data_IF_899541783989
#
_entry.id   IF_899541783989
#
_cell.length_a   1.000
_cell.length_b   1.000
_cell.length_c   1.000
_cell.angle_alpha   90.00
_cell.angle_beta   90.00
_cell.angle_gamma   90.00
#
_symmetry.space_group_name_H-M   'P 1'
#
loop_
_entity.id
_entity.type
_entity.pdbx_description
1 polymer ?
#
# COMPACT_ATOMS: atom_id res chain seq x y z
N UNK A 1 -10.13 -8.31 -41.10
CA UNK A 1 -10.73 -6.96 -41.10
C UNK A 1 -10.09 -6.26 -40.99
N UNK A 2 -9.92 -4.77 -41.59
CA UNK A 2 -9.48 -3.55 -42.12
C UNK A 2 -9.67 -2.55 -41.09
N UNK A 3 -9.01 -1.53 -41.04
CA UNK A 3 -9.75 -0.37 -40.52
C UNK A 3 -9.70 0.20 -39.20
N UNK A 4 -8.94 1.04 -38.58
CA UNK A 4 -8.46 2.06 -38.69
C UNK A 4 -6.89 2.84 -38.02
N UNK A 5 -6.51 2.67 -38.95
CA UNK A 5 -4.96 3.71 -38.79
C UNK A 5 -5.53 5.23 -38.50
N UNK A 6 -5.25 5.82 -37.65
CA UNK A 6 -5.45 7.17 -37.60
C UNK A 6 -4.07 8.30 -37.68
N UNK A 7 -3.82 8.72 -38.78
CA UNK A 7 -2.63 9.27 -38.95
C UNK A 7 -1.71 10.25 -38.05
N UNK A 8 -1.14 10.59 -38.29
CA UNK A 8 0.28 11.61 -37.87
C UNK A 8 -0.24 13.02 -37.74
N UNK A 9 0.36 13.63 -36.63
CA UNK A 9 0.60 14.68 -36.75
C UNK A 9 0.33 15.73 -37.55
N UNK A 10 -0.22 16.73 -37.43
CA UNK A 10 0.40 18.06 -38.41
C UNK A 10 0.40 19.46 -37.35
N UNK A 11 1.83 20.03 -37.25
CA UNK A 11 2.34 20.98 -37.17
C UNK A 11 2.22 22.28 -36.67
N UNK A 12 1.94 22.65 -35.21
CA UNK A 12 2.18 23.73 -34.70
C UNK A 12 3.21 23.67 -33.04
N UNK A 13 4.70 24.26 -33.63
CA UNK A 13 5.61 25.10 -32.96
C UNK A 13 5.17 25.78 -32.33
N UNK A 14 4.74 26.32 -31.34
CA UNK A 14 4.78 27.77 -30.83
C UNK A 14 5.40 27.56 -29.22
N UNK A 15 6.76 28.22 -29.03
CA UNK A 15 7.56 27.25 -28.22
C UNK A 15 6.75 28.69 -27.28
N UNK A 16 6.51 28.62 -26.05
CA UNK A 16 6.33 29.37 -24.94
C UNK A 16 6.46 29.07 -23.57
N UNK A 17 7.22 28.89 -22.87
CA UNK A 17 7.40 28.50 -21.42
C UNK A 17 6.21 27.67 -20.87
N UNK A 18 6.40 26.31 -20.19
CA UNK A 18 5.63 25.91 -18.99
C UNK A 18 6.17 26.42 -17.93
N UNK A 19 5.57 27.47 -17.76
CA UNK A 19 5.15 27.75 -16.66
C UNK A 19 4.22 26.76 -15.63
N UNK A 20 5.10 26.17 -14.73
CA UNK A 20 4.51 25.36 -13.79
C UNK A 20 3.62 26.19 -12.71
N UNK A 21 2.43 26.18 -13.37
CA UNK A 21 1.50 26.75 -12.21
C UNK A 21 1.54 26.02 -10.75
N UNK A 22 2.21 26.29 -10.39
CA UNK A 22 2.06 25.66 -9.09
C UNK A 22 1.44 26.17 -8.32
N UNK A 23 -0.04 26.22 -8.75
CA UNK A 23 -0.83 26.62 -7.81
C UNK A 23 -1.34 24.80 -7.06
N UNK A 24 -0.51 24.67 -5.67
CA UNK A 24 -0.98 24.12 -4.87
C UNK A 24 -2.49 23.50 -5.09
N UNK A 25 -3.01 21.98 -4.95
CA UNK A 25 -4.32 22.47 -4.64
C UNK A 25 -5.22 22.52 -3.78
N UNK A 26 -5.87 23.10 -4.45
CA UNK A 26 -6.69 23.85 -2.55
C UNK A 26 -6.87 23.59 -1.67
N UNK A 27 -6.73 24.09 -0.93
CA UNK A 27 -6.59 22.92 0.37
C UNK A 27 -7.98 23.39 0.80
N UNK A 28 -8.46 22.31 1.23
CA UNK A 28 -10.53 21.87 1.29
C UNK A 28 -10.30 22.24 3.01
N UNK A 29 -10.27 23.93 3.25
CA UNK A 29 -10.46 23.88 4.69
C UNK A 29 -11.86 23.68 4.93
N UNK A 30 -11.89 22.89 5.92
CA UNK A 30 -13.07 22.29 7.35
C UNK A 30 -14.05 23.14 6.65
N UNK A 31 -15.18 22.70 7.09
CA UNK A 31 -16.49 23.52 7.24
C UNK A 31 -16.19 24.14 8.65
N UNK A 32 -15.95 25.40 8.58
CA UNK A 32 -16.24 26.36 10.15
C UNK A 32 -17.36 26.00 10.49
N UNK A 33 -17.55 25.61 11.63
CA UNK A 33 -18.33 25.81 12.99
C UNK A 33 -18.78 26.91 13.96
N UNK A 34 -17.95 27.81 13.77
CA UNK A 34 -17.95 28.96 14.45
C UNK A 34 -19.57 29.71 14.15
N UNK A 35 -20.12 29.45 13.06
CA UNK A 35 -21.51 30.49 12.56
C UNK A 35 -22.77 29.68 13.53
N UNK A 36 -22.31 28.44 14.28
CA UNK A 36 -23.14 27.95 14.80
C UNK A 36 -23.10 27.95 16.49
N UNK A 37 -22.01 28.70 16.87
CA UNK A 37 -21.60 28.67 18.54
C UNK A 37 -21.77 30.33 18.71
N UNK A 38 -21.61 31.20 17.92
CA UNK A 38 -22.05 32.66 17.90
C UNK A 38 -23.71 33.30 17.27
N UNK A 39 -24.41 33.63 17.69
CA UNK A 39 -25.42 34.29 17.69
C UNK A 39 -25.82 35.43 17.10
N UNK A 40 -24.80 36.81 17.53
CA UNK A 40 -24.80 37.90 16.77
C UNK A 40 -24.73 37.95 15.26
N UNK A 41 -24.94 39.38 14.99
CA UNK A 41 -24.89 39.66 13.07
C UNK A 41 -23.52 40.11 13.47
N UNK A 42 -22.91 39.73 12.25
CA UNK A 42 -21.32 40.08 11.98
C UNK A 42 -21.30 41.59 11.34
N UNK A 43 -22.76 41.95 10.68
CA UNK A 43 -22.51 43.73 10.75
C UNK A 43 -22.75 44.65 11.52
N UNK A 44 -23.04 44.52 12.69
CA UNK A 44 -22.91 44.80 14.04
C UNK A 44 -21.41 45.48 14.60
N UNK A 45 -21.09 46.70 13.97
CA UNK A 45 -19.85 47.07 14.03
C UNK A 45 -19.93 48.17 15.14
N UNK A 46 -20.99 48.29 15.68
CA UNK A 46 -21.56 49.02 16.94
C UNK A 46 -20.99 49.04 18.22
N UNK A 47 -20.53 49.37 18.97
CA UNK A 47 -20.10 49.58 20.37
C UNK A 47 -20.86 49.52 21.62
N UNK A 48 -22.32 48.87 21.05
CA UNK A 48 -23.63 48.84 21.89
C UNK A 48 -23.72 46.96 21.84
N UNK A 49 -22.65 46.43 22.48
CA UNK A 49 -22.85 44.61 22.33
C UNK A 49 -24.06 44.11 22.92
N UNK A 50 -25.00 45.16 23.81
CA UNK A 50 -25.90 44.87 24.78
C UNK A 50 -27.34 44.95 24.72
N UNK A 51 -27.23 45.06 23.09
CA UNK A 51 -28.39 45.51 23.21
C UNK A 51 -29.18 43.91 22.39
N UNK A 52 -30.19 43.61 23.26
CA UNK A 52 -31.03 41.88 22.90
C UNK A 52 -31.98 42.37 21.57
N UNK A 53 -32.24 42.94 21.04
CA UNK A 53 -32.65 43.05 20.03
C UNK A 53 -32.18 42.42 18.32
N UNK A 54 -30.66 42.40 18.83
CA UNK A 54 -29.68 42.11 17.25
C UNK A 54 -29.07 40.18 17.73
N UNK A 55 -30.17 39.62 17.91
CA UNK A 55 -29.78 38.44 17.67
C UNK A 55 -30.44 37.76 16.52
N UNK A 56 -29.73 37.06 15.68
CA UNK A 56 -30.02 36.56 14.71
C UNK A 56 -31.00 34.83 14.93
N UNK A 57 -32.06 35.09 14.81
CA UNK A 57 -32.72 34.13 15.40
C UNK A 57 -32.94 32.71 14.37
N UNK A 58 -32.77 33.24 13.14
CA UNK A 58 -32.51 31.98 11.97
C UNK A 58 -30.83 30.88 12.50
N UNK A 59 -30.26 31.89 12.67
CA UNK A 59 -29.08 31.00 13.44
C UNK A 59 -29.47 30.23 14.74
N UNK A 60 -29.79 31.09 15.73
CA UNK A 60 -30.13 30.17 16.73
C UNK A 60 -31.00 29.07 16.97
N UNK A 61 -32.46 29.46 16.07
CA UNK A 61 -33.16 27.97 15.35
C UNK A 61 -32.42 26.58 14.68
N UNK A 62 -31.73 27.13 13.56
CA UNK A 62 -31.03 26.01 13.00
C UNK A 62 -29.94 25.26 13.71
N UNK A 63 -28.73 26.42 14.89
CA UNK A 63 -28.20 25.27 16.04
C UNK A 63 -29.32 24.54 16.93
N UNK A 64 -30.54 25.41 17.13
CA UNK A 64 -31.48 24.29 18.25
C UNK A 64 -31.73 22.68 17.50
N UNK A 65 -32.06 22.84 15.88
CA UNK A 65 -32.37 22.14 14.92
C UNK A 65 -31.16 21.27 15.08
N UNK A 66 -30.13 21.62 15.29
CA UNK A 66 -29.00 20.10 15.25
C UNK A 66 -28.67 19.91 16.01
N UNK A 67 -28.87 20.93 17.36
CA UNK A 67 -28.57 19.62 18.70
C UNK A 67 -29.78 18.99 18.89
N UNK A 68 -30.65 18.91 18.44
CA UNK A 68 -31.95 17.86 19.12
C UNK A 68 -31.39 16.58 17.69
N UNK A 69 -31.11 16.85 16.90
CA UNK A 69 -30.68 15.62 15.67
C UNK A 69 -29.00 15.51 16.70
N UNK A 70 -28.28 16.04 16.98
CA UNK A 70 -27.10 15.25 17.44
C UNK A 70 -27.48 14.74 18.43
N UNK A 71 -28.71 14.94 19.48
CA UNK A 71 -29.03 14.09 20.65
C UNK A 71 -29.56 12.86 20.09
N UNK A 72 -30.45 13.16 19.11
CA UNK A 72 -30.66 11.52 18.87
C UNK A 72 -29.85 10.67 18.25
N UNK A 73 -29.02 11.39 17.31
CA UNK A 73 -28.31 10.34 17.27
C UNK A 73 -27.25 10.03 18.00
N UNK A 74 -26.89 10.67 18.60
CA UNK A 74 -25.95 10.23 20.42
C UNK A 74 -26.46 9.21 20.86
N UNK A 75 -28.13 9.31 21.00
CA UNK A 75 -28.99 8.35 21.88
C UNK A 75 -29.22 6.89 20.76
N UNK A 76 -29.13 7.18 19.30
CA UNK A 76 -28.75 5.45 18.52
C UNK A 76 -27.63 4.94 18.39
N UNK A 77 -26.01 5.90 18.77
CA UNK A 77 -24.73 5.37 18.80
C UNK A 77 -25.30 4.71 19.87
N UNK A 78 -25.31 5.31 21.10
CA UNK A 78 -25.37 4.36 22.09
C UNK A 78 -26.23 3.23 22.07
N UNK A 79 -27.45 3.23 21.72
CA UNK A 79 -28.21 1.86 21.32
C UNK A 79 -27.42 0.86 20.46
N UNK A 80 -26.79 1.32 19.58
CA UNK A 80 -26.20 0.59 18.81
C UNK A 80 -24.66 0.12 18.92
N UNK A 81 -24.29 0.72 20.09
CA UNK A 81 -22.70 0.69 20.40
C UNK A 81 -22.49 -0.78 20.87
N UNK A 82 -23.27 -1.38 21.77
CA UNK A 82 -23.00 -3.00 21.83
C UNK A 82 -23.49 -4.01 20.29
N UNK A 83 -23.81 -3.81 19.91
CA UNK A 83 -23.84 -4.62 17.97
C UNK A 83 -22.45 -4.30 17.61
N UNK A 84 -22.05 -2.58 17.28
CA UNK A 84 -21.65 -2.48 16.72
C UNK A 84 -19.70 -2.91 17.40
N UNK A 85 -19.91 -3.26 18.88
CA UNK A 85 -19.09 -3.87 19.74
C UNK A 85 -18.83 -5.15 19.33
N UNK A 86 -20.02 -6.05 19.10
CA UNK A 86 -20.03 -7.49 18.95
C UNK A 86 -19.30 -7.70 17.49
N UNK A 87 -19.89 -6.95 16.32
CA UNK A 87 -19.58 -6.85 14.84
C UNK A 87 -17.73 -6.60 14.58
N UNK A 88 -17.42 -5.69 15.45
CA UNK A 88 -15.89 -5.39 15.78
C UNK A 88 -15.08 -6.87 16.25
N UNK A 89 -15.57 -7.16 17.27
CA UNK A 89 -15.01 -8.20 18.07
C UNK A 89 -15.01 -9.44 16.66
N UNK A 90 -16.22 -9.26 16.34
CA UNK A 90 -15.70 -10.97 15.13
C UNK A 90 -15.26 -10.64 14.04
N UNK A 91 -15.19 -9.20 13.51
CA UNK A 91 -14.08 -9.17 12.79
C UNK A 91 -12.61 -9.14 13.10
N UNK A 92 -12.22 -8.81 14.10
CA UNK A 92 -10.92 -8.82 14.59
C UNK A 92 -10.76 -10.31 15.12
N UNK A 93 -11.73 -10.95 15.06
CA UNK A 93 -11.50 -12.52 15.85
C UNK A 93 -11.14 -13.15 14.23
N UNK A 94 -11.93 -12.83 12.96
CA UNK A 94 -11.75 -13.32 11.84
C UNK A 94 -10.47 -13.30 11.20
N UNK A 95 -9.76 -11.84 11.45
CA UNK A 95 -8.50 -11.52 11.05
C UNK A 95 -7.49 -12.08 11.98
N UNK A 96 -7.60 -12.24 13.13
CA UNK A 96 -6.36 -13.17 13.93
C UNK A 96 -6.62 -14.63 13.30
N UNK A 97 -7.71 -14.93 13.22
CA UNK A 97 -7.60 -16.49 12.05
C UNK A 97 -7.42 -16.26 11.00
N UNK A 98 -7.16 -15.23 10.16
CA UNK A 98 -6.37 -15.22 8.82
C UNK A 98 -5.24 -15.14 9.14
N UNK A 99 -4.51 -14.48 9.88
CA UNK A 99 -3.44 -14.43 10.20
C UNK A 99 -2.54 -15.13 10.60
N UNK A 100 -3.30 -15.95 11.76
CA UNK A 100 -2.43 -17.31 12.18
C UNK A 100 -2.36 -18.46 10.51
N UNK A 101 -3.91 -18.32 9.88
CA UNK A 101 -3.52 -19.43 8.39
C UNK A 101 -2.56 -19.02 7.47
N UNK A 102 -2.17 -17.47 7.61
CA UNK A 102 -1.00 -17.45 6.58
C UNK A 102 0.36 -17.76 7.49
N UNK A 103 0.35 -17.53 8.86
CA UNK A 103 1.88 -17.78 9.61
C UNK A 103 1.84 -19.58 9.51
N UNK A 104 1.21 -20.51 9.51
CA UNK A 104 0.90 -21.82 9.30
C UNK A 104 1.64 -21.78 7.71
N UNK A 105 0.45 -21.48 6.80
CA UNK A 105 1.07 -21.39 5.51
C UNK A 105 2.86 -21.05 4.95
N UNK A 106 3.11 -19.69 5.35
CA UNK A 106 4.46 -19.11 5.96
C UNK A 106 5.62 -20.90 6.17
N UNK A 107 5.36 -21.05 7.47
CA UNK A 107 5.85 -21.74 8.11
C UNK A 107 6.21 -23.28 7.14
N UNK A 108 4.93 -23.63 7.20
CA UNK A 108 4.95 -25.24 5.84
C UNK A 108 5.56 -25.07 4.53
N UNK A 109 5.63 -23.36 4.24
CA UNK A 109 6.51 -23.25 2.90
C UNK A 109 8.05 -23.13 3.25
N UNK A 110 8.21 -22.53 4.39
CA UNK A 110 9.47 -22.60 5.23
C UNK A 110 10.31 -24.05 4.79
N UNK A 111 9.32 -25.24 6.04
CA UNK A 111 10.03 -26.43 5.88
C UNK A 111 10.08 -26.80 4.35
N UNK A 112 9.04 -26.61 3.58
CA UNK A 112 9.33 -27.35 2.11
C UNK A 112 10.86 -26.83 1.90
N UNK A 113 11.20 -25.56 1.94
CA UNK A 113 12.16 -25.15 1.25
C UNK A 113 13.56 -25.52 1.76
N UNK A 114 13.49 -25.66 3.57
CA UNK A 114 14.72 -26.79 3.76
C UNK A 114 14.87 -28.05 3.46
N UNK A 115 13.60 -28.66 3.39
CA UNK A 115 13.27 -30.01 2.70
C UNK A 115 14.44 -30.45 1.36
N UNK A 116 13.87 -29.18 0.62
CA UNK A 116 14.42 -29.43 -0.83
C UNK A 116 16.18 -29.07 -0.99
N UNK A 117 15.95 -28.14 0.23
CA UNK A 117 17.95 -27.64 0.19
C UNK A 117 18.37 -29.00 0.89
N UNK A 118 18.21 -29.41 1.70
CA UNK A 118 18.83 -30.59 2.20
C UNK A 118 19.11 -31.91 1.64
N UNK A 119 18.00 -32.11 0.23
CA UNK A 119 17.85 -32.93 -0.02
C UNK A 119 18.89 -32.87 -1.52
N UNK A 120 19.22 -31.47 -2.21
CA UNK A 120 19.98 -30.74 -2.91
C UNK A 120 21.39 -30.64 -1.86
N UNK A 121 21.40 -30.21 -0.88
CA UNK A 121 22.89 -30.30 -0.07
C UNK A 121 23.40 -31.41 -0.40
N UNK A 122 22.62 -32.93 -0.40
CA UNK A 122 23.21 -34.15 -0.53
C UNK A 122 23.32 -35.19 -1.50
N UNK A 123 22.31 -34.41 -2.59
CA UNK A 123 23.03 -34.95 -3.19
C UNK A 123 24.27 -34.60 -4.10
N UNK A 124 24.75 -33.30 -4.02
CA UNK A 124 25.95 -32.39 -4.14
C UNK A 124 27.06 -33.20 -3.31
N UNK A 125 26.68 -33.54 -2.36
CA UNK A 125 27.80 -34.35 -1.56
C UNK A 125 27.75 -35.72 -1.68
N UNK A 126 26.96 -36.20 -2.64
CA UNK A 126 27.01 -37.63 -2.60
C UNK A 126 28.09 -37.52 -4.27
N UNK A 127 27.78 -36.47 -5.56
CA UNK A 127 28.16 -36.59 -6.34
C UNK A 127 29.43 -35.95 -6.70
N UNK A 128 30.06 -34.61 -5.32
CA UNK A 128 31.30 -34.37 -4.91
C UNK A 128 32.42 -35.65 -5.46
N UNK A 129 32.54 -36.57 -5.18
CA UNK A 129 33.67 -38.06 -5.09
C UNK A 129 33.49 -38.30 -6.11
N UNK A 130 32.52 -38.58 -6.94
CA UNK A 130 31.89 -39.00 -8.33
C UNK A 130 32.85 -37.85 -9.34
N UNK A 131 32.65 -36.76 -9.41
CA UNK A 131 33.18 -35.99 -10.11
C UNK A 131 34.81 -35.85 -9.70
N UNK A 132 35.44 -35.60 -8.83
CA UNK A 132 36.70 -35.74 -8.32
C UNK A 132 37.41 -36.60 -9.12
N UNK A 133 36.53 -38.09 -9.21
CA UNK A 133 37.67 -38.84 -9.68
C UNK A 133 37.48 -38.84 -11.19
N UNK A 134 36.07 -38.37 -11.61
CA UNK A 134 36.08 -38.25 -13.12
C UNK A 134 37.13 -36.99 -13.55
N UNK A 135 37.60 -35.93 -12.92
CA UNK A 135 38.27 -34.72 -12.94
C UNK A 135 39.70 -35.65 -12.87
N UNK A 136 40.23 -36.54 -12.03
CA UNK A 136 41.51 -37.06 -12.04
C UNK A 136 41.83 -37.89 -13.33
N UNK A 137 40.49 -38.78 -13.43
CA UNK A 137 41.02 -39.98 -15.00
C UNK A 137 41.18 -38.85 -16.24
N UNK A 138 40.14 -37.39 -16.31
CA UNK A 138 40.02 -36.98 -17.34
C UNK A 138 41.78 -36.15 -17.56
N UNK A 139 42.54 -35.95 -16.54
CA UNK A 139 44.09 -35.01 -16.69
C UNK A 139 45.04 -36.20 -16.81
N UNK A 140 44.64 -37.28 -16.43
CA UNK A 140 45.55 -38.79 -16.45
C UNK A 140 45.59 -38.90 -17.95
N UNK A 141 44.08 -38.68 -18.80
CA UNK A 141 44.34 -38.71 -20.02
C UNK A 141 44.76 -37.99 -20.85
N UNK A 142 44.53 -36.74 -20.22
CA UNK A 142 45.60 -35.67 -21.37
C UNK A 142 47.00 -35.65 -21.00
N UNK A 143 47.72 -36.02 -19.35
CA UNK A 143 48.76 -36.09 -19.20
C UNK A 143 49.54 -37.40 -20.61
N UNK A 144 48.71 -38.58 -20.23
CA UNK A 144 49.31 -39.87 -21.55
C UNK A 144 48.91 -39.44 -22.58
N UNK A 145 48.68 -38.40 -22.93
CA UNK A 145 48.05 -38.08 -24.79
C UNK A 145 49.42 -37.26 -25.18
N UNK A 146 49.69 -36.38 -23.98
CA UNK A 146 51.28 -35.76 -24.08
C UNK A 146 52.38 -36.34 -23.80
N UNK A 147 52.52 -37.28 -23.21
CA UNK A 147 53.61 -37.88 -22.94
C UNK A 147 53.87 -38.73 -24.00
N UNK A 148 52.29 -39.33 -25.14
CA UNK A 148 52.85 -40.05 -26.55
C UNK A 148 52.96 -39.25 -27.20
N UNK A 149 52.33 -37.91 -27.29
CA UNK A 149 52.86 -37.12 -28.26
C UNK A 149 54.11 -36.43 -28.47
N UNK A 150 54.44 -36.46 -26.88
CA UNK A 150 56.24 -35.80 -26.67
C UNK A 150 57.60 -36.84 -27.27
N UNK A 151 56.65 -38.23 -26.57
CA UNK A 151 57.58 -39.49 -27.12
C UNK A 151 57.96 -39.71 -29.04
N UNK A 152 57.06 -39.44 -29.54
CA UNK A 152 56.91 -38.94 -31.07
C UNK A 152 57.47 -38.36 -31.94
N UNK A 153 57.85 -37.44 -30.71
CA UNK A 153 58.72 -36.21 -31.60
C UNK A 153 60.33 -36.17 -31.21
N UNK A 154 60.52 -36.67 -30.33
CA UNK A 154 61.91 -37.18 -29.94
C UNK A 154 62.22 -38.44 -30.40
N UNK A 155 61.72 -39.73 -31.35
CA UNK A 155 62.08 -40.13 -32.77
C UNK A 155 62.34 -39.45 -34.19
#
# INVERSE_FOLDING_TARGET
MDRFRRPQQGEQADQNDPEYDNAEPPVIQGIDMSRYTDFHDEDDNDADSDNPDHTNQDRMYTALAYSMLRERNSRLALQNDGSMSSIREAHLESLSKTESSYRNELERKRRQVEDINDIRKKRQIDFQPINEHLEEKWHDGINSMIDMGIQRRTQ
#
